data_IF_082490036537
#
_entry.id   IF_082490036537
#
_cell.length_a   1.000
_cell.length_b   1.000
_cell.length_c   1.000
_cell.angle_alpha   90.00
_cell.angle_beta   90.00
_cell.angle_gamma   90.00
#
_symmetry.space_group_name_H-M   'P 1'
#
loop_
_entity.id
_entity.type
_entity.pdbx_description
1 polymer ?
#
# COMPACT_ATOMS: atom_id res chain seq x y z
N UNK A 1 -2.63 39.23 2.86
CA UNK A 1 -2.23 37.99 2.52
C UNK A 1 -2.64 37.12 3.92
N UNK A 2 -3.97 36.27 3.90
CA UNK A 2 -4.56 35.34 4.21
C UNK A 2 -3.26 33.98 4.98
N UNK A 3 -3.11 34.38 6.13
CA UNK A 3 -2.58 33.39 7.34
C UNK A 3 -3.43 32.18 6.60
N UNK A 4 -2.79 31.02 5.84
CA UNK A 4 -2.99 29.32 5.81
C UNK A 4 -3.06 29.33 7.24
N UNK A 5 -3.86 28.68 7.84
CA UNK A 5 -3.33 27.87 9.41
C UNK A 5 -2.71 27.01 9.25
N UNK A 6 -1.52 27.57 10.01
CA UNK A 6 -0.73 26.43 9.93
C UNK A 6 -0.82 24.95 10.35
N UNK A 7 -1.17 24.30 9.12
CA UNK A 7 -1.91 23.00 9.41
C UNK A 7 -1.03 22.00 10.76
N UNK A 8 -2.04 21.66 11.56
CA UNK A 8 -1.40 21.07 12.76
C UNK A 8 -0.67 20.37 12.89
N UNK A 9 0.73 20.68 13.25
CA UNK A 9 1.56 19.87 13.11
C UNK A 9 2.08 18.93 14.38
N UNK A 10 1.71 17.78 14.48
CA UNK A 10 1.65 17.23 15.91
C UNK A 10 3.31 16.77 15.64
N UNK A 11 3.84 16.80 17.01
CA UNK A 11 5.05 15.89 17.27
C UNK A 11 5.19 15.01 17.25
N UNK A 12 5.98 14.31 16.59
CA UNK A 12 6.22 12.75 16.35
C UNK A 12 6.31 11.82 17.36
N UNK A 13 6.81 12.49 18.41
CA UNK A 13 7.33 11.83 19.84
C UNK A 13 5.83 11.71 20.47
N UNK A 14 4.96 12.39 20.13
CA UNK A 14 3.47 12.56 20.56
C UNK A 14 2.31 11.42 19.92
N UNK A 15 2.76 10.92 18.79
CA UNK A 15 2.05 10.30 18.17
C UNK A 15 2.42 8.46 18.56
N UNK A 16 0.74 7.97 18.78
CA UNK A 16 1.30 6.62 19.43
C UNK A 16 2.03 5.59 18.03
N UNK A 17 2.97 5.03 18.33
CA UNK A 17 3.08 3.82 17.15
C UNK A 17 2.12 2.97 16.40
N UNK A 18 0.90 2.44 16.59
CA UNK A 18 0.00 1.86 15.95
C UNK A 18 -0.42 2.97 15.05
N UNK A 19 -0.19 4.68 15.49
CA UNK A 19 -1.06 5.66 14.23
C UNK A 19 -0.03 5.80 13.17
N UNK A 20 1.39 6.03 14.00
CA UNK A 20 2.78 6.02 12.61
C UNK A 20 2.76 5.07 11.64
N UNK A 21 2.69 3.69 12.18
CA UNK A 21 2.33 2.56 11.32
C UNK A 21 0.84 1.98 10.26
N UNK A 22 -0.11 2.69 10.75
CA UNK A 22 -1.63 2.67 10.22
C UNK A 22 -1.26 3.70 9.09
N UNK A 23 -0.77 5.17 9.27
CA UNK A 23 -0.70 5.99 8.87
C UNK A 23 0.38 5.68 7.43
N UNK A 24 1.40 4.78 7.96
CA UNK A 24 2.99 4.62 6.76
C UNK A 24 2.23 3.65 5.86
N UNK A 25 1.27 2.65 5.92
CA UNK A 25 0.80 1.69 5.76
C UNK A 25 -0.81 2.42 4.91
N UNK A 26 -1.26 3.30 4.92
CA UNK A 26 -2.34 3.89 4.17
C UNK A 26 -1.50 4.39 2.68
N UNK A 27 -0.57 5.03 3.47
CA UNK A 27 0.48 6.04 2.48
C UNK A 27 1.28 5.24 1.62
N UNK A 28 1.76 4.17 1.76
CA UNK A 28 2.30 2.69 0.96
C UNK A 28 1.16 2.44 0.40
N UNK A 29 0.11 2.11 0.50
CA UNK A 29 -1.25 1.96 -0.15
C UNK A 29 -1.78 2.59 -1.62
N UNK A 30 -1.94 3.82 -1.25
CA UNK A 30 -2.37 5.13 -1.77
C UNK A 30 -1.32 5.18 -3.07
N UNK A 31 -0.36 5.07 -2.57
CA UNK A 31 1.00 5.12 -3.75
C UNK A 31 1.40 4.18 -4.06
N UNK A 32 0.95 3.04 -4.31
CA UNK A 32 0.97 1.35 -4.54
C UNK A 32 -0.50 2.01 -5.94
N UNK A 33 -1.64 2.12 -5.48
CA UNK A 33 -2.72 2.08 -6.41
C UNK A 33 -2.63 3.18 -6.91
N UNK A 34 -1.48 4.80 -6.87
CA UNK A 34 -1.26 5.48 -8.13
C UNK A 34 -0.51 4.71 -9.17
N UNK A 35 0.27 4.12 -8.56
CA UNK A 35 1.50 3.67 -9.67
C UNK A 35 0.53 2.59 -10.16
N UNK A 36 -0.33 1.69 -10.11
CA UNK A 36 -1.28 0.71 -10.50
C UNK A 36 -1.76 1.30 -11.70
N UNK A 37 -2.07 2.31 -11.49
CA UNK A 37 -3.07 3.71 -12.35
C UNK A 37 -4.47 3.37 -11.58
N UNK A 38 -4.91 2.95 -10.88
CA UNK A 38 -6.20 3.24 -10.11
C UNK A 38 -6.64 4.37 -9.83
N UNK A 39 -5.99 5.13 -9.65
CA UNK A 39 -6.99 6.87 -9.33
C UNK A 39 -7.15 7.77 -10.86
N UNK A 40 -7.16 6.68 -11.98
CA UNK A 40 -7.35 7.11 -13.38
C UNK A 40 -8.52 6.69 -13.97
N UNK A 41 -9.82 7.71 -14.62
CA UNK A 41 -10.38 6.94 -15.33
C UNK A 41 -9.87 5.14 -16.07
N UNK A 42 -8.91 5.66 -16.42
CA UNK A 42 -8.55 4.44 -17.42
C UNK A 42 -7.40 4.09 -17.12
N UNK A 43 -7.50 3.01 -16.01
CA UNK A 43 -6.23 2.23 -15.13
C UNK A 43 -4.64 2.05 -16.19
N UNK A 44 -4.82 1.22 -17.37
CA UNK A 44 -4.09 0.65 -17.96
C UNK A 44 -3.39 1.59 -18.84
N UNK A 45 -4.17 2.81 -19.18
CA UNK A 45 -2.88 3.91 -20.29
C UNK A 45 -2.88 5.00 -18.89
N UNK A 46 -3.14 4.98 -17.67
CA UNK A 46 -2.82 6.36 -16.80
C UNK A 46 -0.82 6.60 -16.86
N UNK A 47 -1.01 7.91 -17.12
CA UNK A 47 0.39 8.58 -17.04
C UNK A 47 1.45 8.42 -15.73
N UNK A 48 0.44 7.60 -14.83
CA UNK A 48 1.33 7.20 -13.11
C UNK A 48 1.46 5.92 -13.25
N UNK A 49 0.76 4.90 -14.08
CA UNK A 49 1.23 3.84 -14.29
C UNK A 49 2.20 3.30 -13.94
N UNK A 50 3.42 2.57 -12.87
CA UNK A 50 4.56 2.16 -13.15
C UNK A 50 4.52 0.73 -12.43
N UNK A 51 4.67 -0.97 -13.26
CA UNK A 51 4.75 -1.71 -12.36
C UNK A 51 5.61 -2.36 -11.50
N UNK A 52 6.92 -1.18 -12.04
CA UNK A 52 8.14 -1.71 -11.08
C UNK A 52 7.92 -0.62 -10.01
N UNK A 53 7.48 0.51 -9.97
CA UNK A 53 7.08 1.01 -8.61
C UNK A 53 6.18 0.42 -7.44
N UNK A 54 5.19 0.01 -8.54
CA UNK A 54 4.47 -1.05 -7.86
C UNK A 54 4.70 -1.95 -6.81
N UNK A 55 5.63 -2.54 -7.49
CA UNK A 55 6.18 -3.87 -6.85
C UNK A 55 6.67 -3.68 -5.70
N UNK A 56 7.84 -2.62 -5.69
CA UNK A 56 8.34 -2.29 -4.46
C UNK A 56 7.17 -1.79 -3.12
N UNK A 57 6.37 -0.99 -3.46
CA UNK A 57 5.34 -0.48 -2.60
C UNK A 57 4.73 -1.76 -2.16
N UNK A 58 4.14 -2.40 -2.81
CA UNK A 58 3.44 -3.51 -2.28
C UNK A 58 3.94 -4.65 -1.75
N UNK A 59 5.24 -4.60 -2.07
CA UNK A 59 6.17 -5.42 -1.10
C UNK A 59 6.55 -4.98 0.05
N UNK A 60 6.93 -3.39 0.18
CA UNK A 60 6.94 -3.04 1.37
C UNK A 60 5.84 -2.92 2.72
N UNK A 61 4.68 -2.81 1.89
CA UNK A 61 3.42 -2.66 2.52
C UNK A 61 3.05 -4.06 3.13
N UNK A 62 3.51 -4.97 2.46
CA UNK A 62 3.72 -7.03 2.93
C UNK A 62 4.02 -7.06 3.93
N UNK A 63 5.55 -6.60 3.97
CA UNK A 63 6.40 -6.55 4.97
C UNK A 63 5.92 -5.92 6.42
N UNK A 64 5.38 -4.44 6.16
CA UNK A 64 5.38 -3.71 6.98
C UNK A 64 3.85 -3.92 7.94
N UNK A 65 2.70 -4.67 7.04
CA UNK A 65 1.86 -5.06 7.81
C UNK A 65 1.88 -6.88 8.68
N UNK A 66 2.91 -7.52 7.55
CA UNK A 66 3.15 -8.73 8.39
C UNK A 66 4.03 -8.55 9.76
N UNK A 67 4.81 -7.88 9.37
CA UNK A 67 5.56 -7.54 10.86
C UNK A 67 4.79 -6.53 11.95
N UNK A 68 3.53 -6.17 11.92
CA UNK A 68 3.20 -5.31 12.57
C UNK A 68 1.39 -5.65 13.07
N UNK A 69 1.08 -7.13 12.44
CA UNK A 69 0.04 -7.60 12.49
C UNK A 69 -0.35 -7.50 13.57
N UNK A 70 0.25 -8.05 14.94
CA UNK A 70 -0.04 -8.24 16.13
C UNK A 70 -0.37 -6.89 17.28
N UNK A 71 -0.45 -5.92 16.90
CA UNK A 71 -0.06 -4.24 17.50
C UNK A 71 -1.29 -3.44 16.79
N UNK A 72 -1.73 -4.21 15.44
CA UNK A 72 -2.68 -3.35 14.54
C UNK A 72 -4.08 -3.45 15.45
N UNK A 73 -4.45 -4.49 15.93
CA UNK A 73 -5.86 -4.44 16.72
C UNK A 73 -6.86 -4.58 15.56
N UNK A 74 -8.05 -4.23 15.60
CA UNK A 74 -9.12 -4.01 14.63
C UNK A 74 -8.15 -2.88 13.10
N UNK A 75 -7.62 -2.60 12.84
CA UNK A 75 -7.14 -1.71 12.00
C UNK A 75 -6.34 -3.01 10.85
N UNK A 76 -5.80 -4.02 11.46
CA UNK A 76 -5.14 -5.46 10.64
C UNK A 76 -6.17 -5.80 9.37
N UNK A 77 -7.44 -6.11 10.31
CA UNK A 77 -8.35 -7.10 8.75
C UNK A 77 -8.34 -5.60 7.76
N UNK A 78 -8.61 -4.45 7.45
CA UNK A 78 -8.35 -3.59 6.53
C UNK A 78 -7.42 -3.38 5.64
N UNK A 79 -6.28 -3.39 6.32
CA UNK A 79 -5.06 -2.78 5.82
C UNK A 79 -4.61 -4.94 5.39
N UNK A 80 -5.01 -5.25 5.43
CA UNK A 80 -5.08 -6.74 4.78
C UNK A 80 -5.44 -6.60 3.66
N UNK A 81 -7.04 -6.55 4.19
CA UNK A 81 -8.16 -6.50 2.57
C UNK A 81 -7.28 -5.71 1.39
N UNK A 82 -6.96 -4.52 1.90
CA UNK A 82 -6.44 -3.44 0.88
C UNK A 82 -5.42 -4.09 0.17
N UNK A 83 -4.10 -4.42 1.11
CA UNK A 83 -3.08 -5.26 0.54
C UNK A 83 -3.17 -6.40 -0.42
N UNK A 84 -4.09 -7.20 0.05
CA UNK A 84 -4.47 -8.22 -0.79
C UNK A 84 -5.30 -7.38 -2.21
N UNK A 85 -6.17 -6.59 -2.38
CA UNK A 85 -6.79 -6.10 -3.32
C UNK A 85 -5.60 -5.74 -4.27
N UNK A 86 -4.80 -4.49 -3.98
CA UNK A 86 -3.25 -4.04 -4.78
C UNK A 86 -2.60 -5.66 -5.44
N UNK A 87 -2.21 -6.21 -4.57
CA UNK A 87 -1.93 -7.77 -5.15
C UNK A 87 -2.59 -8.36 -6.40
N UNK A 88 -3.76 -8.29 -6.17
CA UNK A 88 -4.73 -9.06 -7.32
C UNK A 88 -4.58 -8.10 -8.36
N UNK A 89 -4.84 -6.65 -8.34
CA UNK A 89 -4.90 -5.84 -9.43
C UNK A 89 -3.43 -5.45 -10.23
N UNK A 90 -2.19 -5.87 -9.32
CA UNK A 90 -0.87 -6.02 -9.93
C UNK A 90 -0.99 -7.32 -10.72
N UNK A 91 -1.27 -8.37 -10.69
CA UNK A 91 -1.28 -9.87 -11.01
C UNK A 91 -2.07 -9.28 -12.25
N UNK A 92 -3.55 -9.01 -12.34
CA UNK A 92 -3.90 -8.91 -13.37
C UNK A 92 -3.62 -7.92 -14.47
N UNK A 93 -3.25 -6.99 -13.57
CA UNK A 93 -2.15 -5.66 -14.66
C UNK A 93 -1.21 -6.37 -15.59
N UNK A 94 -0.46 -7.23 -14.91
CA UNK A 94 0.96 -7.27 -15.46
C UNK A 94 1.12 -8.04 -16.70
N UNK A 95 1.85 -7.40 -17.74
CA UNK A 95 1.90 -8.31 -19.06
C UNK A 95 2.69 -9.91 -18.58
N UNK A 96 3.30 -10.30 -17.73
CA UNK A 96 3.85 -11.07 -17.45
C UNK A 96 3.46 -11.74 -16.27
N UNK A 97 3.01 -12.36 -15.72
CA UNK A 97 2.05 -12.99 -14.18
C UNK A 97 3.57 -13.24 -14.00
N UNK A 98 3.54 -13.25 -12.50
CA UNK A 98 4.07 -13.79 -11.62
C UNK A 98 4.24 -15.00 -11.33
N UNK A 99 4.79 -15.66 -11.16
CA UNK A 99 4.24 -17.25 -10.85
C UNK A 99 4.03 -17.32 -9.26
N UNK A 100 2.98 -18.12 -9.08
CA UNK A 100 2.27 -17.92 -7.39
C UNK A 100 3.53 -18.38 -6.39
N UNK A 101 3.44 -17.16 -5.57
CA UNK A 101 3.98 -17.20 -4.52
C UNK A 101 5.11 -16.40 -4.93
N UNK A 102 5.54 -15.81 -5.82
CA UNK A 102 6.28 -14.38 -6.19
C UNK A 102 6.00 -13.47 -6.42
N UNK A 103 4.53 -13.20 -6.95
CA UNK A 103 3.94 -11.54 -6.72
C UNK A 103 4.48 -10.85 -5.67
N UNK A 104 4.42 -9.39 -6.23
CA UNK A 104 4.61 -8.61 -4.90
C UNK A 104 4.13 -8.51 -3.64
N UNK A 105 5.32 -8.87 -2.05
CA UNK A 105 4.52 -9.23 -1.20
C UNK A 105 4.35 -10.27 -0.65
N UNK A 106 4.27 -11.38 -1.47
CA UNK A 106 3.82 -12.64 -1.27
C UNK A 106 4.27 -13.94 -0.71
N UNK A 107 5.81 -13.48 -0.94
CA UNK A 107 6.98 -13.54 -0.07
C UNK A 107 6.45 -13.53 1.65
N UNK A 108 5.33 -12.98 1.90
CA UNK A 108 4.82 -12.84 3.61
C UNK A 108 3.66 -13.09 3.25
N UNK A 109 2.57 -13.01 2.32
CA UNK A 109 1.60 -13.42 2.17
C UNK A 109 1.44 -14.45 1.88
N UNK A 110 1.72 -15.21 1.43
CA UNK A 110 1.66 -16.47 0.51
C UNK A 110 1.00 -16.12 -0.80
N UNK A 111 0.24 -17.10 -1.74
CA UNK A 111 0.38 -16.42 -2.81
C UNK A 111 -1.28 -15.74 -3.19
N UNK A 112 -1.42 -15.17 -4.07
CA UNK A 112 -3.10 -14.65 -4.03
C UNK A 112 -3.94 -14.72 -5.16
N UNK A 113 -5.09 -16.17 -5.19
CA UNK A 113 -6.01 -16.23 -5.79
C UNK A 113 -7.03 -15.67 -6.62
#
# INVERSE_FOLDING_TARGET
MTEQPEGDVRELAEIPAVEVISRAAVMLMSSAAEKLGLGDDDPENSPRRDMDEARRLITALAGLITASVEYLGPHAGPLREGLQSLQKAFRESSAIPDAPGAGPGEKYTGPVH
#
